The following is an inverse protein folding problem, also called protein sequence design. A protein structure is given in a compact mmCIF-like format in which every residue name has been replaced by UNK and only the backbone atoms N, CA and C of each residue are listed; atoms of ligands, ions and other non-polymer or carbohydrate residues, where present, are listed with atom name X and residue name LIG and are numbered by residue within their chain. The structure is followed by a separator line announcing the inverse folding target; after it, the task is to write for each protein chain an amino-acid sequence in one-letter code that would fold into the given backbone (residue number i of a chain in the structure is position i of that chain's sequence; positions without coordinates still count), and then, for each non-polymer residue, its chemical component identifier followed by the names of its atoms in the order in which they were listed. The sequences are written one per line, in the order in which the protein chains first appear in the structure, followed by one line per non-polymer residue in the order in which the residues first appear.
data_IF_739887634234
#
_entry.id   IF_739887634234
#
_cell.length_a   1.000
_cell.length_b   1.000
_cell.length_c   1.000
_cell.angle_alpha   90.00
_cell.angle_beta   90.00
_cell.angle_gamma   90.00
#
_symmetry.space_group_name_H-M   'P 1'
#
loop_
_entity.id
_entity.type
_entity.pdbx_description
1 polymer ?
#
# COMPACT_ATOMS: atom_id res chain seq x y z
N UNK A 1 18.34 -7.43 -3.92
CA UNK A 1 17.00 -6.78 -4.05
C UNK A 1 17.51 -5.42 -4.36
N UNK A 2 16.85 -4.50 -5.08
CA UNK A 2 17.33 -3.56 -5.56
C UNK A 2 15.96 -2.65 -4.67
N UNK A 3 16.63 -1.30 -4.48
CA UNK A 3 15.46 -0.20 -3.81
C UNK A 3 16.23 0.84 -4.88
N UNK A 4 14.66 1.69 -4.86
CA UNK A 4 14.47 3.28 -5.38
C UNK A 4 15.43 3.92 -4.66
N UNK A 5 15.95 4.42 -5.24
CA UNK A 5 17.54 5.74 -4.60
C UNK A 5 16.57 6.88 -4.19
N UNK A 6 17.21 7.92 -3.32
CA UNK A 6 16.60 8.88 -2.36
C UNK A 6 15.63 9.94 -3.37
N UNK A 7 16.29 9.94 -4.66
CA UNK A 7 15.98 10.69 -5.65
C UNK A 7 14.56 10.62 -6.53
N UNK A 8 14.35 8.90 -6.73
CA UNK A 8 13.34 8.18 -7.09
C UNK A 8 12.42 8.29 -6.07
N UNK A 9 12.29 8.28 -5.04
CA UNK A 9 10.99 8.17 -4.00
C UNK A 9 10.65 9.43 -3.78
N UNK A 10 11.91 10.30 -4.20
CA UNK A 10 11.18 11.83 -3.81
C UNK A 10 10.41 12.05 -5.30
N UNK A 11 10.71 12.05 -6.49
CA UNK A 11 9.88 12.16 -7.52
C UNK A 11 8.68 11.31 -7.80
N UNK A 12 8.23 10.24 -7.05
CA UNK A 12 7.35 8.90 -6.36
C UNK A 12 5.70 10.13 -6.26
N UNK A 13 6.44 11.71 -5.20
CA UNK A 13 5.01 12.19 -5.07
C UNK A 13 4.74 11.46 -3.77
N UNK A 14 5.28 10.81 -3.22
CA UNK A 14 4.77 10.42 -1.71
C UNK A 14 3.52 11.75 -0.78
N UNK A 15 2.80 11.70 -0.20
CA UNK A 15 2.29 12.49 0.90
C UNK A 15 3.12 13.12 1.85
N UNK A 16 3.45 11.86 2.44
CA UNK A 16 4.87 11.83 3.53
C UNK A 16 5.62 10.64 3.00
N UNK A 17 7.10 11.51 2.91
CA UNK A 17 8.19 9.86 3.37
C UNK A 17 8.93 10.07 4.18
N UNK A 18 9.19 9.29 5.16
CA UNK A 18 9.85 9.30 6.36
C UNK A 18 11.48 9.16 5.82
N UNK A 19 12.22 9.02 6.94
CA UNK A 19 13.66 8.75 6.31
C UNK A 19 14.16 7.62 6.49
N UNK A 20 15.37 7.23 5.97
CA UNK A 20 15.49 5.80 6.10
C UNK A 20 14.46 4.76 5.65
N UNK A 21 13.45 5.35 4.33
CA UNK A 21 12.56 4.42 3.82
C UNK A 21 13.26 3.61 2.79
N UNK A 22 12.78 2.19 2.77
CA UNK A 22 13.08 1.42 1.58
C UNK A 22 12.11 0.43 0.85
N UNK A 23 12.09 1.21 -0.72
CA UNK A 23 11.14 0.77 -1.14
C UNK A 23 11.53 -0.06 -2.75
N UNK A 24 11.11 -1.36 -2.68
CA UNK A 24 11.62 -2.69 -3.67
C UNK A 24 11.40 -1.71 -4.91
N UNK A 25 12.22 -1.38 -5.95
CA UNK A 25 11.76 -1.11 -7.16
C UNK A 25 11.00 -2.00 -8.35
N UNK A 26 10.75 -3.25 -7.61
CA UNK A 26 9.97 -4.36 -8.02
C UNK A 26 8.03 -4.07 -7.42
N UNK A 27 8.28 -3.05 -6.40
CA UNK A 27 6.63 -2.79 -6.18
C UNK A 27 5.85 -2.22 -6.84
N UNK A 28 5.02 -2.50 -7.18
CA UNK A 28 3.71 -1.38 -7.16
C UNK A 28 3.00 -0.22 -7.02
N UNK A 29 3.67 0.78 -6.49
CA UNK A 29 3.13 1.58 -5.52
C UNK A 29 1.58 3.01 -6.89
N UNK A 30 0.44 2.61 -6.09
CA UNK A 30 0.27 3.96 -6.94
C UNK A 30 -0.66 4.95 -6.17
N UNK A 31 -0.89 6.05 -6.58
CA UNK A 31 -1.38 6.92 -5.79
C UNK A 31 -0.46 7.67 -4.39
N UNK A 32 0.65 7.27 -4.57
CA UNK A 32 1.87 7.78 -3.88
C UNK A 32 1.14 9.51 -3.00
N UNK A 33 0.72 10.03 -3.65
CA UNK A 33 0.33 11.49 -3.09
C UNK A 33 -1.13 11.45 -2.12
N UNK A 34 -1.72 9.63 -1.88
CA UNK A 34 -2.50 9.76 -0.49
C UNK A 34 -1.48 9.11 0.58
N UNK A 35 -0.53 8.66 0.19
CA UNK A 35 0.28 7.49 0.92
C UNK A 35 1.42 8.17 1.93
N UNK A 36 1.33 8.06 3.10
CA UNK A 36 2.46 8.26 4.09
C UNK A 36 2.98 7.16 4.74
N UNK A 37 4.35 6.90 4.65
CA UNK A 37 5.49 6.07 5.12
C UNK A 37 6.54 6.52 6.23
N UNK A 38 6.00 6.58 7.56
CA UNK A 38 6.89 6.76 8.32
C UNK A 38 8.66 6.07 7.93
N UNK A 39 9.47 6.93 8.70
CA UNK A 39 10.93 6.69 8.46
C UNK A 39 11.13 4.87 9.40
N UNK A 40 12.10 4.60 8.47
CA UNK A 40 12.80 2.85 8.88
C UNK A 40 12.13 1.94 7.95
N UNK A 41 10.94 1.97 7.66
CA UNK A 41 10.07 1.44 7.15
C UNK A 41 10.25 1.06 5.41
N UNK A 42 10.07 -0.55 5.31
CA UNK A 42 10.74 -1.21 4.53
C UNK A 42 9.34 -2.00 3.63
N UNK A 43 9.45 -1.63 2.21
CA UNK A 43 8.59 -2.42 1.25
C UNK A 43 9.32 -3.19 0.25
N UNK A 44 8.96 -4.69 0.13
CA UNK A 44 9.36 -5.54 -0.84
C UNK A 44 9.20 -5.64 -1.75
N UNK A 45 9.78 -6.48 -2.95
CA UNK A 45 9.72 -6.83 -3.98
C UNK A 45 7.87 -7.52 -4.18
N UNK A 46 7.61 -7.03 -5.35
CA UNK A 46 6.25 -7.68 -5.82
C UNK A 46 5.24 -7.13 -4.87
N UNK A 47 5.14 -6.25 -3.76
CA UNK A 47 4.10 -5.97 -2.87
C UNK A 47 3.30 -4.65 -3.76
N UNK A 48 2.14 -4.84 -3.83
CA UNK A 48 1.01 -4.13 -4.52
C UNK A 48 0.24 -2.93 -3.51
N UNK A 49 0.57 -1.90 -3.55
CA UNK A 49 -0.23 -0.50 -2.38
C UNK A 49 -0.72 0.32 -3.40
N UNK A 50 -2.15 0.57 -3.28
CA UNK A 50 -2.93 1.30 -3.60
C UNK A 50 -4.18 2.20 -2.86
N UNK A 51 -4.12 3.27 -3.12
CA UNK A 51 -5.23 4.10 -2.20
C UNK A 51 -4.56 4.59 -1.11
N UNK A 52 -5.65 5.38 -0.03
CA UNK A 52 -4.83 5.85 1.11
C UNK A 52 -4.54 4.79 2.35
N UNK A 53 -3.28 5.39 2.29
CA UNK A 53 -2.61 4.66 3.56
C UNK A 53 -2.05 5.35 4.26
N UNK A 54 -1.79 4.88 5.52
CA UNK A 54 -0.66 5.63 6.66
C UNK A 54 0.03 4.26 7.26
N UNK A 55 1.51 4.44 6.76
CA UNK A 55 2.37 3.16 7.25
C UNK A 55 3.33 4.15 8.84
N UNK A 56 3.08 3.67 9.70
CA UNK A 56 3.99 4.35 10.87
C UNK A 56 5.47 3.92 10.68
N UNK A 57 6.29 4.19 11.40
CA UNK A 57 7.85 3.78 11.63
C UNK A 57 8.29 2.11 11.74
N UNK A 58 9.36 1.96 11.24
CA UNK A 58 9.78 0.24 11.87
C UNK A 58 8.86 -0.43 11.29
N UNK A 59 7.72 -0.55 10.32
CA UNK A 59 7.21 -1.64 9.57
C UNK A 59 8.02 -2.08 8.45
N UNK A 60 7.62 -3.16 8.47
CA UNK A 60 8.48 -4.11 7.06
C UNK A 60 6.92 -5.16 6.49
N UNK A 61 7.00 -4.69 5.28
CA UNK A 61 6.09 -5.06 4.40
C UNK A 61 6.80 -6.38 3.62
N UNK A 62 6.75 -7.15 3.93
CA UNK A 62 7.41 -8.37 3.19
C UNK A 62 6.92 -8.87 1.61
N UNK A 63 7.23 -9.49 1.10
CA UNK A 63 7.29 -9.84 -0.57
C UNK A 63 5.64 -10.25 -0.66
N UNK A 64 5.07 -9.96 -1.63
CA UNK A 64 3.93 -9.93 -2.66
C UNK A 64 3.03 -9.97 -1.83
N UNK A 65 3.23 -8.49 -0.42
CA UNK A 65 1.62 -8.49 -0.49
C UNK A 65 1.20 -7.66 -0.80
N UNK A 66 -0.51 -7.53 -0.45
CA UNK A 66 -1.56 -6.41 -1.11
C UNK A 66 -2.15 -6.04 -0.37
N UNK A 67 -1.90 -4.18 -0.39
CA UNK A 67 -2.62 -3.47 0.41
C UNK A 67 -3.56 -2.33 -0.56
N UNK A 68 -4.81 -2.81 -0.53
CA UNK A 68 -5.80 -1.90 -1.12
C UNK A 68 -6.52 -1.19 0.06
N UNK A 69 -6.48 0.23 0.18
CA UNK A 69 -6.44 1.02 1.01
C UNK A 69 -7.83 1.78 0.39
N UNK A 70 -8.00 2.00 -0.78
CA UNK A 70 -9.20 2.34 -1.28
C UNK A 70 -9.53 3.93 -1.04
N UNK A 71 -10.79 4.33 -0.74
CA UNK A 71 -11.16 5.14 -0.60
C UNK A 71 -11.32 5.50 1.28
N UNK A 72 -11.29 4.67 1.93
CA UNK A 72 -11.67 4.47 3.54
C UNK A 72 -10.26 4.62 3.97
N UNK A 73 -9.31 4.00 3.67
CA UNK A 73 -7.89 4.25 4.04
C UNK A 73 -7.26 2.82 4.25
N UNK A 74 -5.98 2.46 4.96
CA UNK A 74 -5.93 1.84 6.13
C UNK A 74 -4.55 2.32 6.67
N UNK A 75 -4.41 2.16 7.80
CA UNK A 75 -3.81 2.62 9.11
C UNK A 75 -2.38 1.07 9.71
N UNK A 76 -1.27 1.21 9.22
CA UNK A 76 -0.43 0.40 9.72
C UNK A 76 0.92 0.76 10.77
N UNK A 77 0.14 0.45 11.94
CA UNK A 77 0.97 1.36 12.99
C UNK A 77 2.59 0.82 13.58
N UNK A 78 3.27 2.16 13.86
CA UNK A 78 4.68 1.61 14.24
C UNK A 78 4.87 -0.14 15.04
N UNK A 79 6.05 -0.41 14.33
CA UNK A 79 6.70 -1.54 14.63
C UNK A 79 5.86 -2.97 14.28
N UNK A 80 4.41 -2.67 13.63
CA UNK A 80 4.33 -3.74 12.55
C UNK A 80 4.23 -4.21 11.53
N UNK A 81 4.49 -5.47 11.32
CA UNK A 81 5.08 -6.11 10.17
C UNK A 81 3.99 -7.01 9.47
N UNK A 82 4.02 -6.95 7.90
CA UNK A 82 2.85 -7.67 7.24
C UNK A 82 4.11 -9.47 6.89
N UNK A 83 3.68 -10.06 7.51
CA UNK A 83 4.13 -11.08 6.46
C UNK A 83 3.45 -11.27 5.16
N UNK A 84 4.52 -12.45 4.76
CA UNK A 84 4.44 -12.73 3.08
C UNK A 84 3.39 -13.22 2.52
N UNK A 85 2.84 -12.17 1.29
CA UNK A 85 0.92 -12.73 1.36
C UNK A 85 0.32 -12.45 1.21
N UNK A 86 0.94 -11.64 2.84
CA UNK A 86 -0.69 -10.60 3.47
C UNK A 86 -1.77 -9.99 2.14
N UNK A 87 -3.20 -9.95 2.50
CA UNK A 87 -3.26 -9.12 1.86
C UNK A 87 -4.30 -8.39 2.32
N UNK A 88 -4.45 -6.89 2.78
CA UNK A 88 -5.45 -6.21 3.39
C UNK A 88 -6.28 -5.41 2.80
N UNK A 89 -7.71 -5.33 3.02
CA UNK A 89 -8.47 -4.33 1.63
C UNK A 89 -9.34 -3.82 2.81
N UNK A 90 -9.71 -2.82 2.44
CA UNK A 90 -10.39 -1.78 3.49
C UNK A 90 -12.16 -1.42 2.68
N UNK A 91 -11.97 -2.27 1.95
CA UNK A 91 -13.40 -1.89 1.17
C UNK A 91 -13.43 -3.52 0.27
N UNK A 92 -14.78 -3.75 -0.20
CA UNK A 92 -15.18 -4.96 -1.06
C UNK A 92 -16.42 -4.71 -1.67
N UNK A 93 -17.06 -5.87 -2.15
CA UNK A 93 -18.34 -5.70 -3.16
C UNK A 93 -19.09 -6.45 -1.86
N UNK A 94 -20.86 -6.19 -2.28
CA UNK A 94 -21.32 -7.19 -1.41
C UNK A 94 -21.67 -8.29 -2.04
N UNK A 95 -21.44 -9.79 -1.21
CA UNK A 95 -21.61 -10.76 -1.57
C UNK A 95 -22.80 -11.49 -1.21
N UNK A 96 -23.99 -10.85 -0.78
CA UNK A 96 -25.37 -11.17 -0.69
C UNK A 96 -25.77 -11.81 -1.37
N UNK A 97 -25.66 -11.52 -2.52
CA UNK A 97 -26.14 -11.87 -4.32
C UNK A 97 -27.16 -10.63 -4.57
N UNK A 98 -27.19 -9.66 -3.84
CA UNK A 98 -28.13 -8.46 -3.85
C UNK A 98 -27.82 -7.33 -5.36
N UNK A 99 -26.62 -7.21 -5.07
CA UNK A 99 -25.61 -6.51 -6.29
C UNK A 99 -24.76 -7.37 -7.43
N UNK A 100 -24.48 -6.58 -8.07
CA UNK A 100 -23.68 -6.77 -9.40
C UNK A 100 -22.52 -7.02 -8.59
N UNK A 101 -21.26 -7.50 -8.74
CA UNK A 101 -19.89 -7.36 -8.22
C UNK A 101 -19.11 -6.97 -9.43
N UNK A 102 -17.16 -6.49 -8.31
CA UNK A 102 -16.52 -6.66 -9.46
C UNK A 102 -16.18 -4.52 -10.11
N UNK A 103 -15.01 -4.92 -10.52
CA UNK A 103 -14.73 -3.37 -10.96
C UNK A 103 -14.91 -2.86 -11.96
N UNK A 104 -15.21 -3.79 -13.10
CA UNK A 104 -16.03 -3.88 -14.78
C UNK A 104 -17.76 -3.42 -14.73
N UNK A 105 -18.29 -3.30 -13.19
CA UNK A 105 -19.62 -2.80 -12.95
C UNK A 105 -19.68 -1.92 -12.75
N UNK A 106 -20.79 -0.77 -13.08
CA UNK A 106 -21.12 0.75 -12.80
C UNK A 106 -21.69 0.57 -11.42
N UNK A 107 -21.35 0.99 -10.09
CA UNK A 107 -21.89 0.75 -8.64
C UNK A 107 -23.60 0.54 -8.62
N UNK A 108 -24.28 1.27 -9.55
CA UNK A 108 -25.90 1.41 -9.81
C UNK A 108 -26.38 -0.11 -9.66
N UNK A 109 -25.97 -1.35 -9.93
CA UNK A 109 -26.10 -2.63 -10.21
C UNK A 109 -25.91 -3.84 -9.27
#
# INVERSE_FOLDING_TARGET
MAYFTQDQLLQLGFKLLGKNVKISDKASIYNCNQIEIGGNSRIDDFCVISGKLKIGRNVHITPFCLIAGGTPGVIIEDFSTLAYGVKVFSQSDDYSGKTMVNSTVPKSF
#
